data_IF_494003614031
#
_entry.id   IF_494003614031
#
_cell.length_a   1.000
_cell.length_b   1.000
_cell.length_c   1.000
_cell.angle_alpha   90.00
_cell.angle_beta   90.00
_cell.angle_gamma   90.00
#
_symmetry.space_group_name_H-M   'P 1'
#
loop_
_entity.id
_entity.type
_entity.pdbx_description
1 polymer ?
#
# COMPACT_ATOMS: atom_id res chain seq x y z
N UNK A 1 3.93 -20.43 -12.54
CA UNK A 1 4.86 -19.60 -12.51
C UNK A 1 5.82 -18.97 -11.43
N UNK A 2 7.21 -18.59 -11.09
CA UNK A 2 7.22 -17.79 -10.11
C UNK A 2 6.58 -16.61 -10.40
N UNK A 3 6.40 -15.40 -9.50
CA UNK A 3 6.26 -13.70 -9.38
C UNK A 3 7.49 -13.37 -9.28
N UNK A 4 8.00 -12.93 -10.02
CA UNK A 4 9.13 -11.72 -9.90
C UNK A 4 8.81 -10.64 -9.51
N UNK A 5 9.20 -9.99 -8.09
CA UNK A 5 8.68 -8.87 -7.95
C UNK A 5 10.11 -7.74 -7.31
N UNK A 6 9.92 -6.79 -7.47
CA UNK A 6 10.99 -5.81 -7.20
C UNK A 6 10.04 -4.84 -6.46
N UNK A 7 11.23 -3.81 -5.43
CA UNK A 7 10.27 -3.03 -4.67
C UNK A 7 11.11 -2.10 -4.46
N UNK A 8 10.22 -0.89 -4.74
CA UNK A 8 11.05 0.21 -4.82
C UNK A 8 10.71 1.33 -3.11
N UNK A 9 11.79 1.45 -1.78
CA UNK A 9 11.46 1.68 -0.81
C UNK A 9 11.39 0.43 0.48
N UNK A 10 12.88 -0.26 0.62
CA UNK A 10 12.76 -0.99 1.61
C UNK A 10 12.28 -0.58 3.29
N UNK A 11 10.83 -0.19 3.29
CA UNK A 11 10.73 0.30 4.37
C UNK A 11 10.26 -0.53 5.28
N UNK A 12 9.20 -0.55 6.51
CA UNK A 12 8.64 -1.60 7.15
C UNK A 12 7.78 -2.35 6.57
N UNK A 13 6.70 -1.82 5.62
CA UNK A 13 6.06 -2.57 4.85
C UNK A 13 6.81 -3.55 3.78
N UNK A 14 7.45 -3.54 3.40
CA UNK A 14 8.42 -4.17 2.61
C UNK A 14 9.27 -5.17 3.65
N UNK A 15 9.51 -4.71 4.68
CA UNK A 15 10.29 -5.47 5.63
C UNK A 15 8.90 -7.18 6.00
N UNK A 16 7.85 -6.16 6.30
CA UNK A 16 6.33 -7.07 6.36
C UNK A 16 6.34 -7.89 5.33
N UNK A 17 6.53 -7.45 4.12
CA UNK A 17 6.13 -8.00 3.32
C UNK A 17 6.84 -9.54 2.55
N UNK A 18 8.41 -9.29 2.82
CA UNK A 18 9.29 -9.84 2.53
C UNK A 18 9.49 -11.31 4.09
N UNK A 19 8.74 -10.22 5.43
CA UNK A 19 9.04 -11.78 6.52
C UNK A 19 7.64 -12.32 6.12
N UNK A 20 6.71 -11.75 5.63
CA UNK A 20 5.09 -12.55 5.20
C UNK A 20 5.63 -13.76 4.18
N UNK A 21 6.47 -13.67 3.38
CA UNK A 21 6.96 -14.87 1.72
C UNK A 21 7.50 -15.96 2.91
N UNK A 22 8.20 -15.14 3.77
CA UNK A 22 9.20 -16.46 4.49
C UNK A 22 8.20 -17.29 5.26
N UNK A 23 7.59 -16.25 6.44
CA UNK A 23 6.25 -16.96 7.32
C UNK A 23 5.67 -17.98 6.82
N UNK A 24 4.94 -17.68 5.62
CA UNK A 24 3.51 -18.84 4.77
C UNK A 24 4.33 -19.99 4.03
N UNK A 25 5.88 -19.21 3.18
CA UNK A 25 6.90 -20.67 2.79
C UNK A 25 6.26 -22.17 3.50
N UNK A 26 5.91 -23.00 2.67
CA UNK A 26 5.89 -24.18 2.70
C UNK A 26 4.56 -24.27 3.93
N UNK A 27 3.71 -23.75 4.28
CA UNK A 27 2.64 -23.61 4.98
C UNK A 27 1.62 -23.64 4.68
N UNK A 28 0.22 -24.52 5.55
CA UNK A 28 -1.44 -24.80 5.14
C UNK A 28 -1.94 -23.73 6.02
N UNK A 29 -1.16 -22.95 7.25
CA UNK A 29 -2.18 -21.78 7.87
C UNK A 29 -2.25 -20.69 6.88
N UNK A 30 -3.30 -20.42 6.69
CA UNK A 30 -3.32 -19.16 5.85
C UNK A 30 -3.93 -17.66 6.68
N UNK A 31 -3.98 -18.00 7.77
CA UNK A 31 -4.57 -16.52 9.11
C UNK A 31 -3.30 -15.45 8.46
N UNK A 32 -4.08 -14.46 8.62
CA UNK A 32 -4.01 -12.96 8.01
C UNK A 32 -3.20 -13.08 6.47
N UNK A 33 -3.53 -14.30 5.75
CA UNK A 33 -4.18 -13.87 4.09
C UNK A 33 -5.43 -13.98 3.58
N UNK A 34 -6.03 -13.24 2.73
CA UNK A 34 -7.15 -13.30 2.41
C UNK A 34 -7.40 -14.47 1.50
N UNK A 35 -6.37 -14.01 1.00
CA UNK A 35 -6.12 -16.10 -0.27
C UNK A 35 -5.04 -16.72 0.04
N UNK A 36 -5.46 -18.01 0.50
CA UNK A 36 -4.43 -18.80 0.38
C UNK A 36 -4.08 -19.09 -0.66
N UNK A 37 -4.87 -19.24 -2.03
CA UNK A 37 -4.25 -19.44 -3.21
C UNK A 37 -4.88 -18.70 -4.18
N UNK A 38 -4.83 -17.72 -5.12
CA UNK A 38 -5.01 -16.95 -5.60
C UNK A 38 -5.11 -17.07 -7.54
N UNK A 39 -6.06 -17.37 -7.88
CA UNK A 39 -5.71 -17.76 -9.24
C UNK A 39 -4.52 -18.22 -9.54
N UNK A 40 -4.16 -19.94 -8.36
CA UNK A 40 -3.28 -20.76 -8.70
C UNK A 40 -1.61 -20.48 -8.20
N UNK A 41 -1.86 -18.96 -7.86
CA UNK A 41 -0.27 -18.61 -7.64
C UNK A 41 -0.94 -18.67 -5.66
N UNK A 42 0.41 -19.03 -5.37
CA UNK A 42 0.56 -18.98 -3.40
C UNK A 42 1.64 -17.85 -3.59
N UNK A 43 1.41 -17.80 -2.18
CA UNK A 43 2.60 -16.29 -1.18
C UNK A 43 3.79 -16.98 -1.76
N UNK A 44 4.17 -18.98 -1.62
CA UNK A 44 5.54 -19.12 -2.58
C UNK A 44 5.79 -18.96 -3.57
N UNK A 45 5.27 -18.22 -4.89
CA UNK A 45 5.57 -18.28 -5.62
C UNK A 45 5.93 -17.17 -5.96
N UNK A 46 6.03 -15.82 -4.96
CA UNK A 46 6.93 -14.82 -5.14
C UNK A 46 7.91 -15.01 -4.51
N UNK A 47 8.79 -13.97 -5.18
CA UNK A 47 10.08 -14.13 -5.28
C UNK A 47 11.13 -12.54 -5.63
N UNK A 48 11.27 -12.08 -4.33
CA UNK A 48 12.26 -10.39 -4.48
C UNK A 48 13.61 -10.81 -5.10
N UNK A 49 13.53 -10.45 -6.61
CA UNK A 49 14.67 -10.03 -7.83
C UNK A 49 15.35 -8.74 -7.73
N UNK A 50 14.64 -7.70 -7.25
CA UNK A 50 15.32 -6.11 -7.12
C UNK A 50 14.84 -4.88 -6.51
N UNK A 51 15.65 -4.71 -5.98
CA UNK A 51 15.20 -3.65 -4.66
C UNK A 51 15.89 -2.23 -5.03
N UNK A 52 15.29 -1.04 -4.62
CA UNK A 52 15.95 -0.01 -4.51
C UNK A 52 15.62 0.94 -3.09
N UNK A 53 16.36 1.55 -2.05
CA UNK A 53 15.95 2.69 -1.20
C UNK A 53 17.33 3.23 -0.97
N UNK A 54 17.11 4.09 -0.52
CA UNK A 54 18.06 5.93 -0.40
C UNK A 54 19.16 5.40 0.87
N UNK A 55 18.88 4.48 1.61
CA UNK A 55 18.92 4.78 3.34
C UNK A 55 20.89 3.74 2.99
N UNK A 56 21.75 4.85 3.51
CA UNK A 56 22.69 4.18 3.45
C UNK A 56 23.12 2.51 4.32
N UNK A 57 21.96 2.18 5.41
CA UNK A 57 22.31 0.96 5.87
C UNK A 57 21.76 0.03 5.44
N UNK A 58 20.77 0.38 4.00
CA UNK A 58 20.19 -0.82 3.00
C UNK A 58 20.62 -0.81 1.75
N UNK A 59 21.47 0.23 1.37
CA UNK A 59 21.98 0.31 -0.10
C UNK A 59 23.20 -0.76 -0.01
N UNK A 60 23.51 -1.56 -0.91
CA UNK A 60 24.53 -2.40 -1.00
C UNK A 60 24.36 -4.02 -0.24
N UNK A 61 23.15 -4.35 0.61
CA UNK A 61 22.97 -5.12 1.28
C UNK A 61 21.80 -6.46 0.93
N UNK A 62 22.16 -7.60 0.53
CA UNK A 62 20.72 -8.34 0.40
C UNK A 62 19.49 -8.03 1.12
N UNK A 63 18.37 -7.73 0.30
CA UNK A 63 16.97 -7.60 0.50
C UNK A 63 16.40 -8.36 2.26
N UNK A 64 17.14 -9.33 2.18
CA UNK A 64 17.14 -10.48 3.59
C UNK A 64 17.70 -9.88 4.78
N UNK A 65 18.47 -9.08 4.58
CA UNK A 65 18.69 -8.34 5.40
C UNK A 65 18.48 -6.54 5.92
N UNK A 66 18.34 -6.04 4.80
CA UNK A 66 18.26 -4.61 4.67
C UNK A 66 16.55 -4.49 5.09
N UNK A 67 15.75 -5.34 4.99
CA UNK A 67 14.34 -5.07 6.12
C UNK A 67 14.03 -4.96 7.38
N UNK A 68 15.40 -5.58 8.19
CA UNK A 68 15.68 -5.34 9.55
C UNK A 68 16.85 -4.01 9.59
N UNK A 69 17.39 -3.11 9.03
CA UNK A 69 18.02 -2.41 9.14
C UNK A 69 16.97 -1.03 9.72
N UNK A 70 17.52 -0.49 10.56
CA UNK A 70 16.72 1.24 10.75
C UNK A 70 16.56 1.99 9.44
N UNK A 71 15.70 2.64 9.24
CA UNK A 71 14.88 3.05 10.96
C UNK A 71 13.51 2.22 10.81
N UNK A 72 13.77 0.76 10.01
CA UNK A 72 12.61 0.13 9.93
C UNK A 72 12.77 -0.46 11.60
N UNK A 73 11.32 -0.93 12.07
CA UNK A 73 10.91 -0.70 13.45
C UNK A 73 9.44 -1.72 13.75
N UNK A 74 9.10 -2.43 12.11
CA UNK A 74 7.91 -3.42 12.35
C UNK A 74 8.19 -4.62 13.16
N UNK A 75 7.24 -5.16 13.73
CA UNK A 75 7.30 -6.84 14.81
C UNK A 75 8.19 -7.04 13.59
N UNK A 76 9.01 -8.22 14.17
CA UNK A 76 9.89 -9.27 13.43
C UNK A 76 8.84 -10.50 14.05
N UNK A 77 8.22 -10.71 12.88
CA UNK A 77 7.53 -12.34 13.04
C UNK A 77 8.12 -13.50 11.88
N UNK A 78 9.18 -13.16 11.57
CA UNK A 78 10.07 -14.39 11.01
C UNK A 78 11.43 -13.89 10.65
N UNK A 79 11.98 -13.95 12.13
CA UNK A 79 13.51 -13.34 12.05
C UNK A 79 14.67 -13.96 11.10
N UNK A 80 14.28 -15.42 10.41
CA UNK A 80 15.33 -15.65 9.74
C UNK A 80 14.66 -15.76 8.28
N UNK A 81 15.18 -14.59 7.52
CA UNK A 81 14.29 -14.87 6.06
C UNK A 81 16.13 -15.26 5.27
N UNK A 82 15.80 -16.35 4.49
CA UNK A 82 16.68 -16.77 3.24
C UNK A 82 16.91 -15.65 2.78
N UNK A 83 18.31 -15.74 2.35
CA UNK A 83 19.14 -14.64 1.04
C UNK A 83 18.20 -14.53 -0.15
N UNK A 84 18.22 -13.30 -0.53
CA UNK A 84 16.98 -13.19 -1.72
C UNK A 84 17.77 -13.23 -3.16
N UNK A 85 19.20 -13.16 -2.79
CA UNK A 85 20.03 -12.69 -4.06
C UNK A 85 19.50 -11.16 -4.92
N UNK A 86 18.83 -10.64 -3.80
CA UNK A 86 18.72 -9.47 -4.41
C UNK A 86 18.88 -8.34 -3.49
N UNK A 87 20.26 -7.60 -3.94
CA UNK A 87 21.10 -6.40 -3.67
C UNK A 87 20.32 -5.61 -3.33
N UNK A 88 19.81 -4.41 -2.33
CA UNK A 88 18.90 -3.45 -2.79
C UNK A 88 20.43 -2.12 -3.43
N UNK A 89 19.34 -1.80 -4.32
CA UNK A 89 20.17 -0.54 -5.22
C UNK A 89 20.12 0.76 -4.61
N UNK A 90 20.99 1.89 -5.12
CA UNK A 90 20.79 3.47 -5.28
C UNK A 90 19.39 3.31 -5.54
N UNK A 91 18.67 3.94 -5.33
CA UNK A 91 17.34 4.46 -5.60
C UNK A 91 17.42 6.09 -6.44
N UNK A 92 16.29 6.62 -7.17
CA UNK A 92 16.43 7.94 -7.68
C UNK A 92 15.62 8.88 -6.28
N UNK A 93 16.01 9.88 -5.62
CA UNK A 93 15.43 10.04 -4.74
C UNK A 93 14.58 11.34 -4.64
N UNK A 94 14.69 12.65 -5.68
CA UNK A 94 13.62 13.47 -5.85
C UNK A 94 13.32 14.10 -4.94
N UNK A 95 11.82 13.95 -4.62
CA UNK A 95 10.85 14.49 -3.46
C UNK A 95 10.89 12.95 -2.57
N UNK A 96 11.26 12.08 -2.55
CA UNK A 96 11.47 10.99 -1.70
C UNK A 96 11.48 11.32 0.08
N UNK A 97 12.49 12.23 0.07
CA UNK A 97 13.34 12.72 1.33
C UNK A 97 12.47 14.10 1.73
N UNK A 98 11.44 14.34 2.86
CA UNK A 98 10.93 15.37 3.16
C UNK A 98 12.27 16.20 4.34
N UNK A 99 12.15 17.73 4.27
CA UNK A 99 13.19 18.44 4.94
C UNK A 99 13.19 18.32 6.26
N UNK A 100 12.08 18.11 6.94
CA UNK A 100 12.25 18.17 8.30
C UNK A 100 12.65 16.77 8.86
N UNK A 101 12.76 15.85 7.76
CA UNK A 101 13.25 14.47 8.28
C UNK A 101 15.42 14.31 8.64
N UNK A 102 15.54 15.64 8.35
CA UNK A 102 16.74 15.35 8.64
C UNK A 102 16.89 16.19 10.43
N UNK A 103 15.77 16.71 10.58
CA UNK A 103 15.52 17.29 11.90
C UNK A 103 15.34 16.63 13.22
N UNK A 104 15.76 14.75 13.16
CA UNK A 104 15.49 13.66 13.73
C UNK A 104 16.52 12.77 13.79
N UNK A 105 16.74 12.15 15.10
CA UNK A 105 17.65 11.12 15.30
C UNK A 105 18.04 10.27 13.95
N UNK A 106 18.92 9.85 13.78
CA UNK A 106 19.55 8.92 12.60
C UNK A 106 18.74 7.68 12.67
N UNK A 107 18.22 7.15 13.88
CA UNK A 107 18.01 5.74 14.39
C UNK A 107 16.57 6.03 14.17
N UNK A 108 15.83 7.06 13.93
CA UNK A 108 14.62 7.56 13.67
C UNK A 108 14.06 8.02 12.00
N UNK A 109 14.93 8.27 11.26
CA UNK A 109 15.04 8.91 10.20
C UNK A 109 15.43 7.92 8.69
N UNK A 110 15.39 8.31 7.88
CA UNK A 110 15.63 7.96 6.44
C UNK A 110 17.63 8.50 6.48
N UNK A 111 18.57 8.04 6.16
CA UNK A 111 19.80 8.35 6.24
C UNK A 111 20.20 8.49 4.62
N UNK A 112 20.21 9.31 3.65
CA UNK A 112 20.68 9.05 1.98
C UNK A 112 21.91 9.10 1.83
N UNK A 113 22.30 8.01 1.24
CA UNK A 113 23.53 7.28 1.06
C UNK A 113 23.86 8.48 -0.40
N UNK A 114 25.20 8.18 -0.09
CA UNK A 114 26.67 9.22 -1.39
C UNK A 114 26.47 8.15 -2.40
N UNK A 115 26.05 7.13 -2.62
CA UNK A 115 26.19 6.17 -4.20
C UNK A 115 25.46 7.36 -5.13
N UNK A 116 25.99 6.89 -6.32
CA UNK A 116 25.31 7.75 -7.18
C UNK A 116 23.89 7.37 -7.58
N UNK A 117 23.06 7.93 -8.11
CA UNK A 117 21.67 8.22 -7.79
C UNK A 117 21.03 7.45 -9.53
N UNK A 118 20.60 6.18 -9.79
CA UNK A 118 20.39 5.70 -11.31
C UNK A 118 19.93 7.05 -11.97
N UNK A 119 20.08 6.76 -13.37
CA UNK A 119 19.32 6.82 -14.35
C UNK A 119 17.78 6.04 -14.99
N UNK A 120 16.91 7.00 -15.63
CA UNK A 120 15.71 6.10 -16.24
C UNK A 120 15.80 4.59 -16.62
N UNK A 121 16.91 4.97 -17.45
CA UNK A 121 17.53 3.67 -18.79
C UNK A 121 18.19 2.45 -17.42
N UNK A 122 18.93 3.06 -16.76
CA UNK A 122 19.38 2.31 -15.61
C UNK A 122 18.62 1.33 -14.76
N UNK A 123 17.31 1.79 -14.43
CA UNK A 123 16.55 1.20 -13.45
C UNK A 123 16.00 0.24 -14.51
N UNK A 124 15.38 0.87 -15.87
CA UNK A 124 14.55 -0.49 -17.17
C UNK A 124 15.36 -1.18 -17.02
N UNK A 125 17.09 -1.02 -17.32
CA UNK A 125 17.59 -2.27 -17.64
C UNK A 125 17.66 -3.27 -16.90
N UNK A 126 17.83 -2.66 -15.32
CA UNK A 126 17.85 -3.80 -13.96
C UNK A 126 16.73 -4.30 -14.02
N UNK A 127 15.32 -3.90 -13.94
CA UNK A 127 13.68 -4.32 -14.17
C UNK A 127 13.79 -5.81 -15.56
N UNK A 128 13.94 -5.40 -16.38
CA UNK A 128 14.18 -6.28 -17.83
C UNK A 128 14.92 -7.56 -17.21
N UNK A 129 16.66 -7.15 -17.16
CA UNK A 129 17.55 -8.15 -16.62
C UNK A 129 17.17 -8.65 -15.38
N UNK A 130 16.27 -8.58 -14.65
CA UNK A 130 15.79 -9.46 -13.36
C UNK A 130 14.50 -10.03 -14.06
N UNK A 131 13.72 -9.99 -14.89
CA UNK A 131 12.73 -10.82 -15.20
C UNK A 131 11.51 -10.17 -14.23
N UNK A 132 11.51 -9.25 -14.10
CA UNK A 132 10.47 -8.50 -13.07
C UNK A 132 8.91 -8.88 -13.58
N UNK A 133 8.20 -9.04 -13.06
CA UNK A 133 6.59 -9.09 -13.30
C UNK A 133 5.84 -7.99 -12.68
N UNK A 134 6.41 -7.73 -11.56
CA UNK A 134 5.46 -6.64 -10.19
C UNK A 134 6.63 -5.84 -10.01
N UNK A 135 6.31 -4.24 -10.21
CA UNK A 135 7.00 -3.40 -9.62
C UNK A 135 6.13 -2.85 -8.20
N UNK A 136 6.82 -2.81 -7.16
CA UNK A 136 6.00 -2.29 -5.67
C UNK A 136 6.37 -1.03 -5.40
N UNK A 137 5.16 0.25 -5.12
CA UNK A 137 5.65 1.47 -4.81
C UNK A 137 5.60 1.39 -3.39
N UNK A 138 6.95 1.31 -2.60
CA UNK A 138 6.32 1.68 -0.91
C UNK A 138 7.20 2.80 -1.07
N UNK A 139 7.25 4.11 -1.59
CA UNK A 139 8.04 5.43 -1.12
C UNK A 139 7.24 6.18 -0.35
N UNK A 140 7.98 7.00 0.25
CA UNK A 140 7.26 7.96 1.39
C UNK A 140 5.59 8.53 1.28
N UNK A 141 4.60 8.94 1.28
CA UNK A 141 4.31 9.72 1.57
C UNK A 141 4.33 11.30 0.94
N UNK A 142 4.04 12.02 -0.35
CA UNK A 142 4.22 13.05 -1.06
C UNK A 142 5.25 13.45 -1.81
N UNK A 143 5.85 11.70 -2.31
CA UNK A 143 7.11 11.59 -3.09
C UNK A 143 6.21 11.82 -4.56
N UNK A 144 5.87 12.47 -5.31
CA UNK A 144 5.38 12.30 -6.22
C UNK A 144 6.08 12.08 -7.41
N UNK A 145 6.99 13.38 -7.40
CA UNK A 145 8.12 12.71 -8.87
C UNK A 145 8.91 11.83 -8.67
N UNK A 146 9.20 10.90 -7.80
CA UNK A 146 9.85 9.87 -7.26
C UNK A 146 9.07 8.66 -7.84
N UNK A 147 7.78 8.88 -7.40
CA UNK A 147 6.46 7.63 -7.82
C UNK A 147 6.12 8.06 -9.66
N UNK A 148 6.41 9.13 -10.21
CA UNK A 148 6.05 9.06 -11.24
C UNK A 148 7.39 8.82 -11.92
N UNK A 149 8.45 9.11 -11.24
CA UNK A 149 9.75 8.27 -11.90
C UNK A 149 9.58 6.51 -12.43
N UNK A 150 9.33 6.49 -11.03
CA UNK A 150 9.69 5.19 -11.37
C UNK A 150 8.19 4.24 -11.96
N UNK A 151 6.93 4.61 -12.16
CA UNK A 151 6.29 4.67 -13.12
C UNK A 151 6.18 4.90 -14.46
N UNK A 152 7.00 5.74 -14.98
CA UNK A 152 7.70 5.65 -16.32
C UNK A 152 8.53 4.44 -16.28
N UNK A 153 9.07 3.77 -15.27
CA UNK A 153 10.39 2.84 -15.24
C UNK A 153 9.37 1.57 -15.55
N UNK A 154 8.55 1.18 -15.19
CA UNK A 154 7.60 0.46 -15.40
C UNK A 154 7.14 0.06 -16.36
N UNK A 155 6.34 1.17 -17.11
CA UNK A 155 5.95 1.67 -18.15
C UNK A 155 6.60 1.10 -19.37
N UNK A 156 8.04 1.28 -19.30
CA UNK A 156 8.86 1.53 -20.60
C UNK A 156 9.34 -0.37 -20.25
N UNK A 157 9.05 -0.62 -19.02
CA UNK A 157 10.18 -2.31 -18.79
C UNK A 157 9.10 -2.85 -19.05
N UNK A 158 7.90 -2.16 -19.67
CA UNK A 158 6.68 -3.69 -19.71
C UNK A 158 6.15 -4.27 -17.90
N UNK A 159 6.67 -3.79 -17.05
CA UNK A 159 6.33 -4.02 -15.81
C UNK A 159 5.03 -3.80 -15.05
N UNK A 160 4.37 -4.88 -14.57
CA UNK A 160 2.85 -4.34 -13.63
C UNK A 160 3.53 -3.42 -12.48
N UNK A 161 2.63 -2.50 -12.66
CA UNK A 161 2.91 -1.83 -11.35
C UNK A 161 1.90 -1.55 -9.99
N UNK A 162 2.43 -1.67 -8.82
CA UNK A 162 1.81 -1.80 -7.94
C UNK A 162 1.79 -0.60 -6.72
N UNK A 163 0.75 0.26 -6.67
CA UNK A 163 1.28 2.15 -6.15
C UNK A 163 0.59 1.56 -4.59
N UNK A 164 1.00 1.64 -3.71
CA UNK A 164 0.90 1.34 -2.36
C UNK A 164 0.66 2.29 -1.83
N UNK A 165 1.12 4.16 -1.97
CA UNK A 165 0.87 5.10 -1.51
C UNK A 165 -0.30 5.91 -1.95
N UNK A 166 -1.08 7.32 -1.67
CA UNK A 166 -1.46 7.88 -1.96
C UNK A 166 -0.86 8.87 -2.76
N UNK A 167 0.03 8.65 -3.76
CA UNK A 167 0.41 9.30 -5.23
C UNK A 167 -0.74 8.90 -6.25
N UNK A 168 -1.50 9.71 -7.01
CA UNK A 168 -2.10 9.29 -7.94
C UNK A 168 -1.84 8.96 -9.31
N UNK A 169 -1.84 7.38 -9.61
CA UNK A 169 -1.18 6.80 -10.91
C UNK A 169 -1.97 6.16 -11.23
N UNK A 170 -3.36 4.89 -10.42
CA UNK A 170 -4.12 4.35 -11.54
C UNK A 170 -5.25 5.02 -11.44
N UNK A 171 -5.88 5.84 -10.38
CA UNK A 171 -7.02 6.92 -10.20
C UNK A 171 -6.64 8.33 -11.01
N UNK A 172 -5.14 8.27 -11.34
CA UNK A 172 -5.35 9.68 -12.38
C UNK A 172 -5.60 9.38 -13.96
N UNK A 173 -6.55 9.83 -15.01
CA UNK A 173 -6.76 9.61 -15.93
C UNK A 173 -5.41 9.55 -16.74
N UNK A 174 -4.70 10.51 -16.89
CA UNK A 174 -3.76 10.33 -18.04
C UNK A 174 -2.61 9.24 -17.82
N UNK A 175 -2.21 9.07 -16.59
CA UNK A 175 -1.84 7.79 -16.18
C UNK A 175 -2.20 6.70 -16.68
N UNK A 176 -3.41 6.35 -16.03
CA UNK A 176 -4.98 5.38 -16.31
C UNK A 176 -4.62 5.23 -18.04
N UNK A 177 -4.51 5.88 -18.88
CA UNK A 177 -4.38 5.93 -20.29
C UNK A 177 -3.25 5.35 -21.19
N UNK A 178 -1.98 5.68 -20.32
CA UNK A 178 -0.65 5.51 -20.14
C UNK A 178 -0.12 4.15 -20.53
N UNK A 179 -0.88 3.76 -18.80
CA UNK A 179 -0.79 2.17 -18.74
C UNK A 179 -1.49 1.33 -19.93
N UNK A 180 -2.66 1.96 -20.01
CA UNK A 180 -3.67 1.40 -21.13
C UNK A 180 -3.06 0.60 -22.65
N UNK A 181 -2.69 2.05 -23.08
CA UNK A 181 -1.41 2.40 -23.98
C UNK A 181 -0.17 1.62 -24.06
N UNK A 182 0.71 1.61 -22.95
CA UNK A 182 1.71 0.73 -23.12
C UNK A 182 1.40 -0.75 -23.20
N UNK A 183 -0.02 -1.54 -22.54
CA UNK A 183 -0.17 -2.82 -22.67
C UNK A 183 0.40 -3.26 -20.97
N UNK A 184 0.50 -2.92 -20.06
CA UNK A 184 0.64 -3.02 -18.48
C UNK A 184 -0.06 -2.64 -18.01
N UNK A 185 -0.41 -3.51 -16.80
CA UNK A 185 -1.28 -3.64 -15.93
C UNK A 185 -0.83 -2.52 -14.53
N UNK A 186 -1.97 -1.72 -13.81
CA UNK A 186 -1.65 -1.36 -12.56
C UNK A 186 -2.89 -1.12 -11.68
N UNK A 187 -2.41 -1.56 -10.66
CA UNK A 187 -3.12 -1.56 -9.31
C UNK A 187 -2.77 -0.40 -8.29
N UNK A 188 -3.72 0.40 -7.83
CA UNK A 188 -3.82 1.91 -6.96
C UNK A 188 -4.60 2.50 -6.94
N UNK A 189 -4.73 3.48 -6.19
CA UNK A 189 -3.86 4.32 -5.39
C UNK A 189 -3.95 3.90 -3.78
N UNK A 190 -2.48 4.06 -2.95
CA UNK A 190 -3.01 3.93 -1.69
C UNK A 190 -3.78 2.95 -1.34
N UNK A 191 -2.58 1.22 -0.58
CA UNK A 191 -3.33 0.17 0.18
C UNK A 191 -4.17 0.54 1.04
N UNK A 192 -4.84 -0.67 0.84
CA UNK A 192 -5.80 -0.53 2.62
C UNK A 192 -4.96 -1.69 3.17
N UNK A 193 -5.30 -1.76 4.53
CA UNK A 193 -4.97 -2.44 5.71
C UNK A 193 -6.19 -3.50 6.01
N UNK A 194 -5.95 -4.47 6.33
CA UNK A 194 -6.61 -5.70 6.59
C UNK A 194 -7.97 -5.68 7.54
N UNK A 195 -7.40 -4.80 8.53
CA UNK A 195 -8.32 -4.49 9.62
C UNK A 195 -7.90 -3.10 10.32
N UNK A 196 -7.73 -1.86 9.17
CA UNK A 196 -7.24 -0.68 9.55
C UNK A 196 -8.68 0.66 10.02
N UNK A 197 -8.33 1.79 10.66
CA UNK A 197 -9.00 2.50 11.32
C UNK A 197 -9.85 3.02 10.23
N UNK A 198 -9.89 3.25 8.75
CA UNK A 198 -10.50 3.34 7.82
C UNK A 198 -11.86 2.41 7.31
N UNK A 199 -11.39 1.10 7.21
CA UNK A 199 -12.76 -0.14 7.17
C UNK A 199 -13.67 0.26 8.30
N UNK A 200 -12.84 0.22 9.37
CA UNK A 200 -13.79 0.36 10.84
C UNK A 200 -14.22 1.28 10.60
N UNK A 201 -14.40 2.37 10.43
CA UNK A 201 -15.05 3.89 10.14
C UNK A 201 -15.88 3.73 9.53
N UNK A 202 -15.81 2.92 7.78
CA UNK A 202 -16.56 2.58 6.63
C UNK A 202 -17.73 1.74 7.18
N UNK A 203 -17.10 0.81 7.58
CA UNK A 203 -18.41 -0.16 8.19
C UNK A 203 -19.45 0.03 9.34
N UNK A 204 -19.15 1.14 10.31
CA UNK A 204 -19.62 1.55 10.92
C UNK A 204 -20.70 2.74 10.50
N UNK A 205 -20.15 3.68 9.63
CA UNK A 205 -20.78 4.62 8.82
C UNK A 205 -22.21 3.80 7.93
N UNK A 206 -21.63 2.80 6.88
CA UNK A 206 -22.49 2.42 6.50
C UNK A 206 -23.49 1.60 7.43
N UNK A 207 -23.55 0.73 8.71
CA UNK A 207 -24.13 0.51 9.30
C UNK A 207 -25.02 1.43 10.17
N UNK A 208 -24.79 2.96 10.84
CA UNK A 208 -25.61 4.12 10.47
C UNK A 208 -26.67 4.23 9.83
N UNK A 209 -26.47 4.57 8.60
CA UNK A 209 -26.76 4.59 7.32
C UNK A 209 -27.93 3.56 6.95
N UNK A 210 -27.79 2.31 7.40
CA UNK A 210 -29.01 0.87 7.42
C UNK A 210 -29.50 0.90 8.06
N UNK A 211 -29.44 1.11 9.23
CA UNK A 211 -30.03 1.28 10.61
C UNK A 211 -31.22 2.40 10.50
N UNK A 212 -30.58 3.74 9.77
CA UNK A 212 -32.01 5.34 10.14
C UNK A 212 -30.61 5.72 11.07
N UNK A 213 -30.17 5.47 12.06
CA UNK A 213 -29.37 6.29 12.39
C UNK A 213 -28.54 7.29 11.87
N UNK A 214 -28.94 8.42 11.62
CA UNK A 214 -28.16 9.98 11.25
C UNK A 214 -26.57 10.33 12.20
N UNK A 215 -25.87 9.58 11.39
CA UNK A 215 -24.20 10.52 11.57
C UNK A 215 -24.21 11.67 11.68
N UNK A 216 -24.12 12.51 13.08
CA UNK A 216 -24.08 13.98 12.71
C UNK A 216 -22.81 14.31 12.99
N UNK A 217 -21.68 14.16 13.39
CA UNK A 217 -20.24 14.15 13.80
C UNK A 217 -19.31 13.03 14.01
N UNK A 218 -17.99 12.94 13.66
CA UNK A 218 -17.54 12.23 13.59
C UNK A 218 -15.82 12.51 13.61
N UNK A 219 -14.94 11.96 14.45
CA UNK A 219 -13.37 11.80 14.26
C UNK A 219 -12.57 10.67 14.21
N UNK A 220 -11.26 10.67 13.55
CA UNK A 220 -10.92 8.99 13.62
C UNK A 220 -9.38 9.99 13.96
N UNK A 221 -8.45 9.66 14.72
CA UNK A 221 -7.35 10.54 15.43
C UNK A 221 -6.35 9.30 15.37
N UNK A 222 -5.57 9.55 14.60
CA UNK A 222 -4.22 8.27 14.51
C UNK A 222 -3.12 8.57 15.07
N UNK A 223 -2.06 7.88 15.79
CA UNK A 223 -0.71 7.93 16.39
C UNK A 223 -0.37 6.64 15.88
N UNK A 224 1.56 7.38 15.90
CA UNK A 224 2.20 6.00 15.87
C UNK A 224 3.76 6.43 15.43
N UNK A 225 4.35 5.88 15.35
CA UNK A 225 6.06 5.91 15.47
C UNK A 225 7.04 5.51 14.24
N UNK A 226 6.33 5.32 13.45
CA UNK A 226 7.33 4.75 12.11
C UNK A 226 7.46 5.85 11.12
N UNK A 227 8.85 5.79 10.24
CA UNK A 227 8.74 6.72 9.63
C UNK A 227 7.91 7.14 8.79
N UNK A 228 6.78 6.61 8.23
CA UNK A 228 5.41 7.34 7.71
C UNK A 228 4.95 7.80 8.23
N UNK A 229 4.67 7.59 10.06
CA UNK A 229 3.93 8.96 11.10
C UNK A 229 4.71 9.99 10.87
N UNK A 230 6.04 9.62 10.87
CA UNK A 230 7.11 11.10 10.93
C UNK A 230 7.21 12.24 9.86
N UNK A 231 7.35 11.25 8.71
CA UNK A 231 7.31 11.82 7.14
C UNK A 231 6.02 12.85 7.22
N UNK A 232 4.58 12.26 7.57
CA UNK A 232 3.56 12.89 7.61
C UNK A 232 3.60 14.28 8.61
N UNK A 233 4.18 14.12 9.75
CA UNK A 233 4.38 15.73 10.56
C UNK A 233 3.97 16.92 9.66
N UNK A 234 4.57 16.77 8.36
CA UNK A 234 4.13 17.86 7.62
C UNK A 234 3.21 18.01 7.21
N UNK A 235 2.20 19.40 7.27
CA UNK A 235 1.17 19.37 6.78
C UNK A 235 1.13 19.71 5.47
N UNK A 236 2.14 20.06 4.61
CA UNK A 236 1.92 20.05 3.14
C UNK A 236 1.89 18.56 2.78
N UNK A 237 2.50 17.63 3.40
CA UNK A 237 2.53 16.20 2.77
C UNK A 237 1.58 15.32 2.93
N UNK A 238 0.31 15.96 3.67
CA UNK A 238 -0.87 15.46 4.75
C UNK A 238 -2.56 15.71 3.65
N UNK A 239 -1.84 16.58 2.43
CA UNK A 239 -3.18 17.21 2.16
C UNK A 239 -3.77 15.73 1.41
N UNK A 240 -3.29 15.33 0.03
CA UNK A 240 -3.71 14.00 -0.64
C UNK A 240 -4.63 12.86 0.49
N UNK A 241 -3.77 12.67 1.59
CA UNK A 241 -3.83 11.31 2.41
C UNK A 241 -5.25 11.96 3.01
N UNK A 242 -5.12 13.27 3.68
CA UNK A 242 -6.38 13.58 4.23
C UNK A 242 -7.68 13.86 4.12
N UNK A 243 -7.56 13.98 2.18
CA UNK A 243 -8.96 14.04 0.91
C UNK A 243 -9.11 12.08 0.57
N UNK A 244 -8.16 11.26 0.63
CA UNK A 244 -8.31 10.13 0.13
C UNK A 244 -9.07 9.63 2.12
N UNK A 245 -8.55 9.79 3.03
CA UNK A 245 -9.36 8.88 4.25
C UNK A 245 -10.70 9.88 3.94
N UNK A 246 -10.90 10.94 3.88
CA UNK A 246 -12.23 11.76 4.36
C UNK A 246 -12.91 10.91 3.28
N UNK A 247 -12.47 11.43 2.04
CA UNK A 247 -13.40 10.59 0.69
C UNK A 247 -14.00 9.25 0.60
N UNK A 248 -13.03 8.63 1.76
CA UNK A 248 -13.56 6.95 1.51
C UNK A 248 -14.40 7.06 2.59
N UNK A 249 -14.86 7.49 3.92
CA UNK A 249 -15.73 7.62 4.71
C UNK A 249 -17.12 8.39 4.32
N UNK A 250 -16.93 9.52 3.76
CA UNK A 250 -18.38 10.25 2.97
C UNK A 250 -18.61 9.58 1.84
N UNK A 251 -17.58 8.18 1.31
CA UNK A 251 -18.74 7.65 0.03
C UNK A 251 -19.80 7.12 0.38
N UNK A 252 -19.63 6.22 1.88
CA UNK A 252 -20.85 5.46 2.51
C UNK A 252 -21.71 6.16 3.64
N UNK A 253 -21.57 7.35 3.81
CA UNK A 253 -22.46 8.04 4.36
C UNK A 253 -23.88 8.11 3.90
N UNK A 254 -25.18 7.88 4.58
CA UNK A 254 -26.21 8.29 4.06
C UNK A 254 -26.59 9.74 3.39
N UNK A 255 -25.83 10.47 4.09
CA UNK A 255 -25.49 12.17 3.69
C UNK A 255 -24.37 12.64 3.89
N UNK A 256 -24.30 13.21 3.17
CA UNK A 256 -22.70 13.84 3.34
C UNK A 256 -22.37 14.95 4.30
N UNK A 257 -21.76 14.26 5.25
CA UNK A 257 -21.13 15.18 6.38
C UNK A 257 -20.92 16.45 6.50
N UNK A 258 -21.02 17.78 6.87
CA UNK A 258 -19.99 19.02 6.99
C UNK A 258 -18.86 19.37 6.78
N UNK A 259 -18.09 19.65 6.15
CA UNK A 259 -16.42 19.32 6.83
C UNK A 259 -15.89 19.83 7.82
N UNK A 260 -16.65 20.63 8.59
CA UNK A 260 -16.64 20.91 10.11
C UNK A 260 -17.17 20.03 11.19
N UNK A 261 -17.69 18.93 10.86
CA UNK A 261 -18.22 18.27 11.67
C UNK A 261 -17.47 16.61 11.51
N UNK A 262 -16.27 16.49 10.18
CA UNK A 262 -15.41 15.16 9.78
C UNK A 262 -14.41 15.53 10.47
N UNK A 263 -13.60 15.00 10.77
CA UNK A 263 -12.23 15.27 11.06
C UNK A 263 -11.33 13.19 11.01
N UNK A 264 -10.51 13.81 9.69
CA UNK A 264 -10.33 12.16 9.88
C UNK A 264 -8.68 12.56 8.98
N UNK A 265 -7.60 11.93 9.42
CA UNK A 265 -6.56 11.69 9.25
C UNK A 265 -4.92 12.13 10.52
N UNK A 266 -4.22 11.40 10.00
CA UNK A 266 -2.82 11.48 11.23
C UNK A 266 -3.26 12.39 11.99
N UNK A 267 -2.78 11.95 13.70
CA UNK A 267 -3.23 13.18 14.78
C UNK A 267 -1.17 13.63 15.20
N UNK A 268 -0.37 12.48 15.74
CA UNK A 268 0.87 12.52 16.19
C UNK A 268 1.55 11.52 15.71
N UNK A 269 2.97 12.02 15.91
CA UNK A 269 3.48 10.98 15.92
C UNK A 269 4.55 10.58 17.07
N UNK A 270 4.10 9.47 17.98
CA UNK A 270 4.78 8.96 19.11
C UNK A 270 5.90 7.88 19.08
N UNK A 271 7.24 8.48 19.18
CA UNK A 271 8.13 7.73 18.78
C UNK A 271 8.24 6.20 19.59
N UNK A 272 7.81 5.59 20.62
CA UNK A 272 8.02 4.49 21.35
C UNK A 272 7.20 3.41 20.83
N UNK A 273 5.89 3.86 19.88
CA UNK A 273 4.87 3.23 19.51
C UNK A 273 5.36 2.59 18.36
N UNK A 274 6.64 3.20 17.78
CA UNK A 274 7.13 2.01 16.11
C UNK A 274 6.38 1.89 15.26
N UNK A 275 5.98 0.79 14.58
CA UNK A 275 4.83 0.43 13.51
C UNK A 275 3.51 0.01 14.38
N UNK A 276 3.47 -0.18 15.54
CA UNK A 276 2.12 0.08 16.28
C UNK A 276 1.36 1.05 16.06
N UNK A 277 0.42 1.35 15.09
CA UNK A 277 -0.48 2.17 14.90
C UNK A 277 -1.66 2.50 16.16
N UNK A 278 -2.38 3.47 16.77
CA UNK A 278 -3.64 3.53 17.73
C UNK A 278 -4.67 4.62 17.14
N UNK A 279 -6.01 4.02 16.76
CA UNK A 279 -7.15 5.00 16.24
C UNK A 279 -7.62 5.42 17.83
N UNK A 280 -8.19 6.30 17.63
CA UNK A 280 -9.36 6.92 18.36
C UNK A 280 -10.56 7.47 17.55
N UNK A 281 -11.57 6.62 17.39
CA UNK A 281 -12.95 6.71 16.35
C UNK A 281 -14.19 7.32 17.31
N UNK A 282 -14.82 8.46 17.27
CA UNK A 282 -15.19 8.70 18.10
C UNK A 282 -16.70 8.97 16.31
N UNK A 283 -17.94 8.88 16.64
CA UNK A 283 -18.79 8.73 15.80
C UNK A 283 -20.27 9.24 17.16
N UNK A 284 -20.87 10.46 16.50
CA UNK A 284 -21.90 10.78 17.34
C UNK A 284 -23.65 11.08 16.20
N UNK A 285 -24.37 10.60 16.75
CA UNK A 285 -25.31 10.80 15.94
C UNK A 285 -26.98 10.37 16.74
N UNK A 286 -27.65 10.61 16.62
CA UNK A 286 -29.19 10.32 16.47
C UNK A 286 -29.99 9.43 15.79
N UNK A 287 -30.55 8.98 17.07
CA UNK A 287 -31.63 7.80 17.27
C UNK A 287 -33.39 8.05 17.00
N UNK A 288 -33.63 7.15 16.99
CA UNK A 288 -35.48 7.32 17.30
C UNK A 288 -35.75 8.43 18.32
N UNK A 289 -36.71 9.04 17.57
CA UNK A 289 -37.33 10.32 18.56
C UNK A 289 -35.98 11.49 18.66
N UNK A 290 -34.84 11.47 18.02
CA UNK A 290 -33.74 12.85 17.99
C UNK A 290 -32.52 12.18 19.42
N UNK A 291 -33.18 11.21 19.86
CA UNK A 291 -32.39 10.78 21.24
C UNK A 291 -31.01 10.98 20.82
N UNK A 292 -29.84 11.59 21.20
CA UNK A 292 -28.06 11.68 20.85
C UNK A 292 -27.70 10.72 21.29
N UNK A 293 -27.04 10.08 20.49
CA UNK A 293 -26.07 8.92 21.06
C UNK A 293 -24.65 9.34 20.55
N UNK A 294 -23.50 8.57 21.60
CA UNK A 294 -21.82 8.56 20.62
C UNK A 294 -21.25 7.09 20.70
N UNK A 295 -20.76 6.68 19.73
CA UNK A 295 -19.66 5.56 20.06
C UNK A 295 -18.69 6.28 19.96
N UNK A 296 -17.51 5.30 20.97
CA UNK A 296 -15.90 5.11 20.99
C UNK A 296 -15.15 4.23 20.83
N UNK A 297 -14.45 3.89 19.91
CA UNK A 297 -13.60 3.03 19.21
C UNK A 297 -11.85 3.22 19.75
N UNK A 298 -11.27 2.59 20.31
CA UNK A 298 -10.06 2.45 20.55
C UNK A 298 -9.42 1.24 19.24
N UNK A 299 -8.50 0.91 18.27
CA UNK A 299 -7.78 0.25 17.38
C UNK A 299 -6.48 0.19 17.56
N UNK A 300 -6.46 -0.46 18.00
CA UNK A 300 -3.84 -0.82 17.83
C UNK A 300 -3.97 -2.27 17.45
N UNK A 301 -3.18 -1.36 16.23
CA UNK A 301 -2.33 -2.47 14.72
C UNK A 301 -1.27 -2.38 14.72
N UNK A 302 -0.44 -2.98 14.27
CA UNK A 302 1.04 -3.22 13.59
C UNK A 302 0.28 -2.59 12.04
N UNK A 303 0.91 -1.63 11.91
CA UNK A 303 0.62 -0.73 10.52
C UNK A 303 0.87 -1.63 9.47
N UNK A 304 2.15 -1.80 9.69
CA UNK A 304 2.80 -2.66 8.08
C UNK A 304 2.20 -4.01 8.41
N UNK A 305 2.17 -4.82 9.12
CA UNK A 305 1.69 -6.07 8.43
C UNK A 305 0.52 -6.15 8.22
N UNK A 306 -0.55 -5.06 8.78
CA UNK A 306 -1.85 -5.10 8.50
C UNK A 306 -2.07 -4.80 7.54
N UNK A 307 -0.60 -4.50 6.70
CA UNK A 307 -0.78 -4.08 4.85
C UNK A 307 -0.34 -5.14 4.18
N UNK A 308 0.26 -5.95 4.66
CA UNK A 308 1.39 -6.99 3.91
C UNK A 308 0.16 -8.12 3.40
N UNK A 309 -0.52 -8.58 4.06
CA UNK A 309 -1.77 -9.32 3.31
C UNK A 309 -2.39 -8.87 2.30
N UNK A 310 -2.51 -7.64 2.00
CA UNK A 310 -3.58 -7.18 1.32
C UNK A 310 -2.49 -7.32 -0.21
N UNK A 311 -1.20 -6.25 0.14
CA UNK A 311 0.14 -6.71 -0.75
C UNK A 311 0.12 -8.09 -1.34
N UNK A 312 0.18 -8.88 -0.69
CA UNK A 312 0.51 -10.27 -1.24
C UNK A 312 -0.79 -10.64 -2.04
N UNK A 313 -1.88 -10.06 -2.01
CA UNK A 313 -3.11 -10.41 -3.09
C UNK A 313 -3.31 -9.24 -4.05
N UNK A 314 -2.81 -8.45 -4.00
CA UNK A 314 -2.36 -7.40 -5.17
C UNK A 314 -0.91 -7.63 -6.26
N UNK A 315 -0.27 -7.91 -5.46
CA UNK A 315 0.71 -8.61 -6.58
C UNK A 315 0.50 -10.04 -7.08
N UNK A 316 -0.24 -10.61 -6.63
CA UNK A 316 -1.05 -11.59 -7.26
C UNK A 316 -2.05 -11.40 -8.52
N UNK A 317 -3.01 -10.19 -8.22
CA UNK A 317 -4.05 -9.91 -9.00
C UNK A 317 -3.15 -9.35 -9.69
N UNK A 318 -2.21 -8.92 -10.04
CA UNK A 318 -1.12 -7.89 -10.71
C UNK A 318 -0.71 -9.25 -11.94
N UNK A 319 -0.27 -10.54 -11.46
CA UNK A 319 0.75 -11.10 -12.34
C UNK A 319 -0.61 -11.89 -13.12
N UNK A 320 -1.83 -11.81 -12.65
CA UNK A 320 -2.78 -12.27 -13.32
C UNK A 320 -3.54 -11.50 -14.55
N UNK A 321 -3.42 -10.44 -14.13
CA UNK A 321 -3.76 -9.54 -15.60
C UNK A 321 -2.66 -9.03 -16.35
N UNK A 322 -1.05 -9.34 -16.16
CA UNK A 322 -0.42 -9.62 -17.29
C UNK A 322 -0.50 -11.04 -17.83
N UNK A 323 -0.52 -12.36 -16.84
CA UNK A 323 -0.91 -13.18 -17.90
C UNK A 323 -2.33 -12.99 -18.78
N UNK A 324 -3.18 -12.71 -18.21
CA UNK A 324 -4.53 -12.55 -19.34
C UNK A 324 -4.50 -11.08 -20.07
N UNK A 325 -3.27 -10.62 -20.63
CA UNK A 325 -2.91 -9.31 -21.22
C UNK A 325 -3.76 -8.06 -21.28
N UNK A 326 -4.04 -8.07 -19.79
CA UNK A 326 -4.83 -6.59 -19.31
C UNK A 326 -3.86 -5.65 -19.33
N UNK A 327 -4.42 -4.39 -19.60
CA UNK A 327 -3.38 -3.30 -19.83
C UNK A 327 -4.89 -1.95 -18.66
N UNK A 328 -3.77 -1.04 -18.24
CA UNK A 328 -4.19 -0.32 -17.79
C UNK A 328 -5.27 -0.55 -16.28
N UNK A 329 -5.62 0.19 -15.43
CA UNK A 329 -6.14 0.27 -14.28
C UNK A 329 -6.83 -1.30 -13.83
N UNK A 330 -6.53 -2.31 -13.23
CA UNK A 330 -7.36 -3.57 -12.59
C UNK A 330 -8.48 -3.01 -11.85
N UNK A 331 -9.60 -2.84 -12.24
CA UNK A 331 -10.33 -2.04 -11.74
C UNK A 331 -11.15 -2.77 -10.17
N UNK A 332 -11.37 -4.06 -10.55
CA UNK A 332 -12.06 -4.96 -9.42
C UNK A 332 -10.78 -4.81 -7.96
N UNK A 333 -9.72 -5.18 -8.52
CA UNK A 333 -8.63 -5.41 -7.61
C UNK A 333 -8.46 -4.16 -6.77
N UNK A 334 -8.12 -3.31 -7.88
CA UNK A 334 -8.20 -1.81 -7.11
C UNK A 334 -9.10 -1.39 -6.40
N UNK A 335 -10.23 -1.36 -6.68
CA UNK A 335 -11.56 -0.93 -5.81
C UNK A 335 -11.88 -1.79 -3.90
N UNK A 336 -11.37 -2.98 -4.11
CA UNK A 336 -10.96 -3.90 -2.99
C UNK A 336 -9.89 -3.23 -2.40
N UNK A 337 -8.83 -3.43 -2.54
CA UNK A 337 -7.17 -3.17 -2.16
C UNK A 337 -6.79 -1.59 -1.77
N UNK A 338 -7.70 -0.81 -2.64
CA UNK A 338 -7.06 0.53 -2.51
C UNK A 338 -8.15 1.43 -2.02
N UNK A 339 -7.39 2.66 -1.15
CA UNK A 339 -8.86 3.37 -1.09
C UNK A 339 -8.96 4.77 -1.59
N UNK A 340 -8.18 4.80 -3.07
CA UNK A 340 -8.30 5.56 -3.48
C UNK A 340 -8.50 4.51 -5.10
N UNK A 341 -9.32 4.03 -5.64
CA UNK A 341 -9.39 3.51 -6.57
C UNK A 341 -10.16 4.28 -7.80
N UNK A 342 -9.31 4.26 -8.83
CA UNK A 342 -9.87 4.76 -10.25
C UNK A 342 -11.76 4.81 -10.07
N UNK A 343 -12.50 3.51 -9.83
CA UNK A 343 -14.03 3.55 -9.47
C UNK A 343 -14.46 3.31 -7.80
N UNK A 344 -14.96 4.02 -7.30
CA UNK A 344 -15.13 3.50 -5.99
C UNK A 344 -16.08 2.71 -6.30
N UNK A 345 -16.45 1.90 -4.67
CA UNK A 345 -17.45 0.82 -4.58
C UNK A 345 -17.45 0.86 -3.73
N UNK A 346 -18.99 0.48 -2.75
CA UNK A 346 -18.53 -0.15 -1.70
C UNK A 346 -17.79 -1.53 -1.51
N UNK A 347 -17.61 -1.68 -0.03
CA UNK A 347 -17.02 -3.00 0.36
C UNK A 347 -17.13 -4.35 -0.51
N UNK A 348 -18.71 -4.12 -0.35
CA UNK A 348 -18.89 -5.17 -0.50
C UNK A 348 -19.20 -6.01 -1.90
N UNK A 349 -19.63 -5.00 -2.91
CA UNK A 349 -19.37 -5.20 -3.94
C UNK A 349 -18.17 -5.13 -4.88
N UNK A 350 -16.92 -4.50 -4.36
CA UNK A 350 -16.04 -4.32 -4.64
C UNK A 350 -15.24 -6.15 -4.09
N UNK A 351 -15.77 -6.60 -2.73
CA UNK A 351 -15.57 -8.06 -2.70
C UNK A 351 -16.37 -8.85 -3.65
N UNK A 352 -17.22 -9.24 -4.18
CA UNK A 352 -17.43 -9.70 -4.79
C UNK A 352 -17.10 -9.42 -6.18
N UNK A 353 -16.44 -8.35 -6.90
CA UNK A 353 -16.01 -7.85 -8.36
C UNK A 353 -14.85 -8.62 -8.05
N UNK A 354 -14.13 -8.38 -7.30
CA UNK A 354 -12.65 -9.28 -6.88
C UNK A 354 -12.30 -10.79 -6.86
N UNK A 355 -13.12 -11.32 -6.28
CA UNK A 355 -13.66 -12.93 -6.17
C UNK A 355 -13.93 -13.11 -7.84
N UNK A 356 -14.88 -12.67 -8.28
CA UNK A 356 -15.28 -12.92 -9.83
C UNK A 356 -14.10 -12.59 -10.94
N UNK A 357 -13.62 -11.63 -10.50
CA UNK A 357 -11.60 -11.61 -11.18
C UNK A 357 -10.95 -12.31 -11.32
N UNK A 358 -11.11 -13.09 -10.26
CA UNK A 358 -10.35 -14.25 -9.25
C UNK A 358 -10.42 -15.38 -9.88
N UNK A 359 -11.92 -15.47 -9.97
CA UNK A 359 -12.54 -16.85 -10.93
C UNK A 359 -12.60 -17.09 -12.59
N UNK A 360 -12.27 -16.05 -13.25
CA UNK A 360 -12.26 -16.16 -14.33
C UNK A 360 -11.58 -16.49 -14.95
N UNK A 361 -11.46 -17.75 -15.49
CA UNK A 361 -10.84 -18.54 -16.03
C UNK A 361 -10.57 -18.24 -17.60
N UNK A 362 -10.14 -16.78 -18.01
CA UNK A 362 -9.12 -16.84 -19.31
C UNK A 362 -8.15 -17.52 -19.92
N UNK A 363 -8.04 -18.41 -20.29
CA UNK A 363 -6.79 -18.79 -21.21
C UNK A 363 -5.46 -18.37 -21.08
N UNK A 364 -4.23 -18.15 -20.53
CA UNK A 364 -3.16 -17.32 -20.22
C UNK A 364 -2.13 -17.45 -21.75
N UNK A 365 -2.59 -16.45 -22.23
CA UNK A 365 -1.70 -16.25 -23.36
C UNK A 365 -0.34 -16.90 -23.43
N UNK A 366 -0.44 -17.82 -23.72
CA UNK A 366 1.05 -18.71 -24.23
C UNK A 366 2.22 -17.68 -25.41
N UNK A 367 3.09 -17.02 -24.78
CA UNK A 367 3.88 -15.99 -25.36
C UNK A 367 4.79 -16.99 -26.83
N UNK A 368 4.22 -16.47 -27.92
CA UNK A 368 4.95 -16.80 -28.97
C UNK A 368 6.72 -16.92 -28.67
N UNK A 369 6.84 -17.91 -28.98
CA UNK A 369 8.18 -18.34 -28.51
C UNK A 369 9.76 -17.60 -29.61
#
# INVERSE_FOLDING_TARGET
MPINIAIIGVGNCASSLVQGLTHYAGRNDASGLMHHSLGGYRPDDIRVVAAWDIDARKVGRDVAQAIFAPPNCTAVFAPEVPETGAVVRMGRILDGVAEHMADHPDARTFLPSDAPEPSREEVVAVLRKAGVDVLLNYLPVGSQKATEFYAECALEAGVAFVNNIPVFIASDPVWADRFQKAGVPVIGDDIKAQLGATIVHRVLTDLFAKRGVKLCRTYQLNTGGNTDFLNMASRKRLESKKISKTEAVQAVAATRIADENIHVGPSDYVAWQNDNKVCFLRMEGELFGGVPMNLELRLSVEDSPNSAGVAIDMIRCAAIARDRGLSGPVLAPAAYFCKHPPRQMTDDEAYEAVEAFIAEDRPVAVPAS
#
